data_IF_903177777641
#
_entry.id   IF_903177777641
#
_cell.length_a   1.000
_cell.length_b   1.000
_cell.length_c   1.000
_cell.angle_alpha   90.00
_cell.angle_beta   90.00
_cell.angle_gamma   90.00
#
_symmetry.space_group_name_H-M   'P 1'
#
loop_
_entity.id
_entity.type
_entity.pdbx_description
1 polymer ?
#
# COMPACT_ATOMS: atom_id res chain seq x y z
N UNK A 1 13.21 9.94 12.24
CA UNK A 1 12.64 9.83 10.91
C UNK A 1 11.24 9.03 11.72
N UNK A 2 9.72 9.46 11.79
CA UNK A 2 9.07 8.63 12.26
C UNK A 2 8.25 8.07 10.70
N UNK A 3 7.92 6.87 10.66
CA UNK A 3 7.17 6.41 9.55
C UNK A 3 5.70 6.41 9.45
N UNK A 4 5.06 7.27 11.00
CA UNK A 4 4.24 7.75 11.18
C UNK A 4 3.41 8.97 10.58
N UNK A 5 2.06 8.11 9.74
CA UNK A 5 1.21 8.94 9.04
C UNK A 5 1.67 8.97 7.38
N UNK A 6 3.03 7.72 6.93
CA UNK A 6 2.49 7.24 6.09
C UNK A 6 1.37 6.24 5.25
N UNK A 7 1.21 7.28 3.74
CA UNK A 7 0.42 6.94 2.99
C UNK A 7 0.49 6.12 1.82
N UNK A 8 -0.27 4.93 2.07
CA UNK A 8 0.17 3.85 0.47
C UNK A 8 -0.97 3.94 -0.15
N UNK A 9 -1.08 4.30 -1.23
CA UNK A 9 -2.70 4.72 -2.16
C UNK A 9 -1.94 3.57 -3.71
N UNK A 10 -3.02 2.44 -3.94
CA UNK A 10 -3.35 1.93 -4.73
C UNK A 10 -4.51 1.89 -5.67
N UNK A 11 -4.19 2.17 -7.07
CA UNK A 11 -5.63 2.44 -7.68
C UNK A 11 -5.13 1.80 -9.33
N UNK A 12 -5.67 0.80 -9.33
CA UNK A 12 -5.71 0.18 -11.07
C UNK A 12 -7.10 0.64 -11.63
N UNK A 13 -6.90 0.99 -12.93
CA UNK A 13 -7.54 1.19 -13.94
C UNK A 13 -8.82 0.02 -14.24
N UNK A 14 -8.87 -1.34 -14.21
CA UNK A 14 -9.53 -2.40 -14.31
C UNK A 14 -10.55 -2.23 -12.84
N UNK A 15 -11.38 -1.88 -13.16
CA UNK A 15 -12.41 -2.33 -11.65
C UNK A 15 -12.61 -3.57 -11.10
N UNK A 16 -12.08 -4.72 -12.04
CA UNK A 16 -12.08 -6.16 -11.08
C UNK A 16 -10.99 -6.19 -10.44
N UNK A 17 -10.23 -5.16 -10.46
CA UNK A 17 -8.13 -5.25 -9.22
C UNK A 17 -9.37 -4.48 -8.38
N UNK A 18 -9.48 -5.49 -7.17
CA UNK A 18 -9.71 -5.02 -5.39
C UNK A 18 -8.61 -5.18 -4.80
N UNK A 19 -7.63 -3.95 -4.91
CA UNK A 19 -6.94 -4.16 -3.96
C UNK A 19 -7.06 -2.82 -2.82
N UNK A 20 -6.49 -3.81 -1.37
CA UNK A 20 -6.35 -2.87 0.00
C UNK A 20 -4.75 -2.36 0.35
N UNK A 21 -4.87 -1.96 1.14
CA UNK A 21 -3.53 -1.61 1.95
C UNK A 21 -3.80 -2.36 3.45
N UNK A 22 -3.06 -3.07 3.82
CA UNK A 22 -2.64 -3.51 4.92
C UNK A 22 -1.23 -3.04 5.97
N UNK A 23 -1.92 -2.25 6.44
CA UNK A 23 -0.63 -1.05 6.93
C UNK A 23 0.12 -1.70 8.17
N UNK A 24 1.33 -2.22 7.96
CA UNK A 24 1.98 -2.61 9.34
C UNK A 24 2.48 -1.34 10.40
N UNK A 25 2.75 -0.53 9.64
CA UNK A 25 3.81 0.79 10.70
C UNK A 25 1.84 1.76 11.37
N UNK A 26 1.17 1.55 11.93
CA UNK A 26 -0.03 1.66 12.69
C UNK A 26 0.50 2.56 14.42
N UNK A 27 0.23 3.81 14.85
CA UNK A 27 0.23 4.36 15.86
C UNK A 27 1.78 4.40 16.30
N UNK A 28 2.74 5.11 15.35
CA UNK A 28 3.78 5.28 15.98
C UNK A 28 5.04 4.47 15.85
N UNK A 29 4.55 3.06 16.41
CA UNK A 29 5.50 1.94 17.12
C UNK A 29 6.33 1.32 15.81
N UNK A 30 7.63 2.05 15.87
CA UNK A 30 8.42 1.69 15.33
C UNK A 30 8.77 0.58 14.97
N UNK A 31 8.73 -0.34 16.50
CA UNK A 31 8.83 -1.81 16.52
C UNK A 31 8.26 -2.72 15.57
N UNK A 32 7.11 -2.07 14.86
CA UNK A 32 6.01 -2.69 14.27
C UNK A 32 6.49 -2.79 12.66
N UNK A 33 7.04 -1.58 12.30
CA UNK A 33 7.95 -1.91 11.16
C UNK A 33 9.25 -2.42 11.09
N UNK A 34 9.14 -3.41 10.83
CA UNK A 34 10.00 -4.35 10.51
C UNK A 34 10.62 -4.64 9.17
N UNK A 35 12.42 -4.50 9.61
CA UNK A 35 13.04 -3.57 8.42
C UNK A 35 12.65 -2.75 7.65
N UNK A 36 11.57 -1.55 7.88
CA UNK A 36 11.29 -0.64 6.64
C UNK A 36 10.38 -0.94 6.24
N UNK A 37 9.55 -2.26 6.63
CA UNK A 37 7.86 -2.32 5.49
C UNK A 37 7.09 -1.20 5.95
N UNK A 38 6.44 -0.35 5.54
CA UNK A 38 5.19 0.22 5.99
C UNK A 38 3.99 -0.71 5.47
N UNK A 39 4.07 -1.61 4.73
CA UNK A 39 2.65 -2.16 4.56
C UNK A 39 2.66 -2.93 3.10
N UNK A 40 1.34 -3.91 3.13
CA UNK A 40 1.35 -4.75 2.33
C UNK A 40 0.08 -4.54 1.30
N UNK A 41 0.17 -4.35 -0.08
CA UNK A 41 -0.42 -4.35 -0.84
C UNK A 41 -1.20 -5.96 -0.95
N UNK A 42 -2.77 -5.98 -0.60
CA UNK A 42 -3.14 -7.35 -0.71
C UNK A 42 -4.54 -6.99 -1.95
N UNK A 43 -4.92 -7.74 -2.42
CA UNK A 43 -6.31 -7.86 -3.13
C UNK A 43 -5.86 -9.51 -4.12
N UNK A 44 -7.57 -9.17 -4.74
CA UNK A 44 -7.80 -10.12 -5.64
C UNK A 44 -7.57 -9.69 -6.92
N UNK A 45 -7.84 -10.72 -7.90
CA UNK A 45 -7.33 -10.37 -9.17
C UNK A 45 -8.52 -11.29 -9.62
N UNK A 46 -9.79 -10.51 -10.63
CA UNK A 46 -10.35 -11.31 -10.90
C UNK A 46 -10.18 -11.93 -12.48
N UNK A 47 -11.04 -12.10 -13.45
CA UNK A 47 -10.22 -12.80 -14.50
C UNK A 47 -10.09 -11.25 -15.51
N UNK A 48 -8.77 -10.81 -15.50
CA UNK A 48 -8.37 -10.26 -16.32
C UNK A 48 -7.79 -10.54 -17.74
N UNK A 49 -8.51 -9.81 -18.37
CA UNK A 49 -8.43 -10.49 -19.86
C UNK A 49 -7.54 -9.30 -21.09
N UNK A 50 -7.01 -8.43 -20.21
CA UNK A 50 -6.30 -7.10 -20.81
C UNK A 50 -5.08 -6.76 -20.18
N UNK A 51 -4.44 -6.50 -20.85
CA UNK A 51 -3.23 -5.93 -19.97
C UNK A 51 -3.48 -4.80 -19.00
N UNK A 52 -3.43 -4.87 -17.81
CA UNK A 52 -3.70 -4.03 -16.89
C UNK A 52 -2.41 -3.06 -16.02
N UNK A 53 -2.87 -2.07 -16.23
CA UNK A 53 -1.36 -1.30 -15.08
C UNK A 53 -2.33 -0.70 -13.56
N UNK A 54 -1.68 -1.15 -12.30
CA UNK A 54 -1.86 -0.19 -11.49
C UNK A 54 -0.96 0.86 -10.72
N UNK A 55 -0.95 1.97 -10.52
CA UNK A 55 -0.38 2.89 -9.77
C UNK A 55 -0.36 2.61 -8.67
N UNK A 56 1.13 2.54 -7.91
CA UNK A 56 1.13 2.83 -6.66
C UNK A 56 1.59 4.31 -5.65
N UNK A 57 0.96 4.66 -5.35
CA UNK A 57 1.70 6.24 -4.63
C UNK A 57 2.09 5.96 -2.90
N UNK A 58 3.35 6.48 -2.74
CA UNK A 58 3.70 5.99 -1.46
C UNK A 58 3.96 7.68 -0.82
N UNK A 59 3.09 8.44 -0.10
CA UNK A 59 3.45 9.37 1.03
C UNK A 59 4.18 8.96 2.07
N UNK A 60 5.89 9.51 1.73
CA UNK A 60 6.16 9.45 3.35
C UNK A 60 6.15 10.80 4.07
N UNK A 61 5.81 10.81 5.64
CA UNK A 61 6.20 12.37 6.48
C UNK A 61 7.37 12.48 6.26
N UNK A 62 8.07 13.98 5.81
CA UNK A 62 8.45 14.52 6.01
C UNK A 62 8.89 15.35 6.74
N UNK A 63 10.19 15.11 8.33
CA UNK A 63 10.41 15.82 9.06
C UNK A 63 11.92 15.40 8.65
#
# INVERSE_FOLDING_TARGET
>A
YTLENSTINVVCADSRIKTNVDYQCRNGDMGACNNGELGRIIGNWERINVDTNCSVTVILPWQ
#
